data_IF_188599188463
#
_entry.id   IF_188599188463
#
_cell.length_a   1.000
_cell.length_b   1.000
_cell.length_c   1.000
_cell.angle_alpha   90.00
_cell.angle_beta   90.00
_cell.angle_gamma   90.00
#
_symmetry.space_group_name_H-M   'P 1'
#
loop_
_entity.id
_entity.type
_entity.pdbx_description
1 polymer ?
#
# COMPACT_ATOMS: atom_id res chain seq x y z
N UNK A 1 0.58 0.82 -16.83
CA UNK A 1 -0.28 0.34 -16.28
C UNK A 1 0.20 -0.61 -15.07
N UNK A 2 0.06 -0.09 -14.04
CA UNK A 2 0.76 -1.02 -12.59
C UNK A 2 -0.08 -2.04 -12.29
N UNK A 3 0.59 -3.11 -12.08
CA UNK A 3 -0.49 -4.19 -11.75
C UNK A 3 -1.57 -4.23 -11.03
N UNK A 4 -2.78 -4.46 -11.30
CA UNK A 4 -3.94 -4.30 -10.85
C UNK A 4 -3.88 -5.52 -9.40
N UNK A 5 -4.26 -4.64 -8.51
CA UNK A 5 -4.16 -5.00 -7.19
C UNK A 5 -5.70 -6.08 -7.39
N UNK A 6 -5.64 -7.25 -6.43
CA UNK A 6 -7.09 -7.70 -6.09
C UNK A 6 -7.82 -7.35 -5.74
N UNK A 7 -9.53 -7.56 -5.71
CA UNK A 7 -10.40 -6.81 -4.93
C UNK A 7 -10.30 -7.23 -2.82
N UNK A 8 -9.49 -8.35 -3.01
CA UNK A 8 -9.08 -9.18 -2.02
C UNK A 8 -8.21 -8.71 -1.45
N UNK A 9 -7.24 -8.55 -1.84
CA UNK A 9 -5.64 -7.44 -1.81
C UNK A 9 -5.88 -6.23 -1.10
N UNK A 10 -6.98 -5.54 -1.95
CA UNK A 10 -6.90 -4.24 -1.42
C UNK A 10 -7.87 -3.89 -0.22
N UNK A 11 -8.88 -5.05 -0.21
CA UNK A 11 -9.35 -5.46 1.55
C UNK A 11 -8.42 -5.92 2.70
N UNK A 12 -7.93 -6.83 2.19
CA UNK A 12 -6.62 -7.08 3.23
C UNK A 12 -5.57 -5.71 3.75
N UNK A 13 -5.35 -4.76 2.79
CA UNK A 13 -4.32 -3.81 2.97
C UNK A 13 -5.19 -2.81 3.48
N UNK A 14 -6.73 -2.45 2.87
CA UNK A 14 -6.86 -1.44 4.16
C UNK A 14 -7.39 -1.91 5.63
N UNK A 15 -7.54 -3.01 5.87
CA UNK A 15 -7.91 -3.63 7.03
C UNK A 15 -6.09 -2.77 8.03
N UNK A 16 -5.42 -3.90 7.71
CA UNK A 16 -3.84 -3.49 8.22
C UNK A 16 -3.49 -1.77 7.89
N UNK A 17 -4.11 -0.88 7.23
CA UNK A 17 -3.42 0.59 6.60
C UNK A 17 -4.48 1.06 7.68
N UNK A 18 -5.54 0.68 7.87
CA UNK A 18 -6.93 1.64 8.59
C UNK A 18 -6.88 1.56 10.18
N UNK A 19 -6.52 0.18 10.77
CA UNK A 19 -5.96 0.10 12.14
C UNK A 19 -4.58 0.41 12.55
N UNK A 20 -3.67 0.31 11.65
CA UNK A 20 -2.41 1.43 12.12
C UNK A 20 -2.69 2.61 12.04
N UNK A 21 -3.59 3.29 11.37
CA UNK A 21 -3.90 4.83 11.42
C UNK A 21 -4.77 5.08 12.68
N UNK A 22 -5.94 3.91 12.84
CA UNK A 22 -6.52 4.23 14.02
C UNK A 22 -5.67 4.45 15.24
N UNK A 23 -4.73 3.66 15.11
CA UNK A 23 -4.01 3.16 16.37
C UNK A 23 -2.74 4.41 16.38
N UNK A 24 -2.52 5.43 16.07
CA UNK A 24 -2.38 6.54 15.89
C UNK A 24 -0.66 6.60 15.46
N UNK A 25 -0.76 5.54 14.54
CA UNK A 25 0.46 5.20 13.67
C UNK A 25 0.80 6.19 12.45
N UNK A 26 2.13 6.87 12.03
CA UNK A 26 2.21 7.42 10.90
C UNK A 26 2.27 6.14 9.75
N UNK A 27 2.15 7.21 8.52
CA UNK A 27 1.52 6.68 7.05
C UNK A 27 2.04 5.54 6.40
N UNK A 28 3.74 5.80 6.85
CA UNK A 28 5.25 4.60 6.60
C UNK A 28 4.18 3.85 6.95
N UNK A 29 4.27 3.85 8.34
CA UNK A 29 4.05 1.99 9.02
C UNK A 29 2.56 1.45 8.78
N UNK A 30 1.54 2.24 8.96
CA UNK A 30 0.46 1.85 8.45
C UNK A 30 0.76 1.55 6.85
N UNK A 31 1.32 1.43 5.91
CA UNK A 31 1.39 1.38 4.78
C UNK A 31 2.87 -0.19 4.83
N UNK A 32 3.42 -0.03 5.67
CA UNK A 32 3.96 -1.40 5.73
C UNK A 32 3.38 -2.19 6.58
N UNK A 33 2.31 -2.24 7.45
CA UNK A 33 1.22 -3.32 8.15
C UNK A 33 0.63 -3.47 6.60
N UNK A 34 -0.40 -2.70 6.35
CA UNK A 34 -1.33 -3.57 4.92
C UNK A 34 -0.30 -4.16 4.27
N UNK A 35 0.41 -3.64 3.66
CA UNK A 35 1.41 -4.84 3.34
C UNK A 35 1.82 -6.10 3.34
N UNK A 36 1.71 -6.80 4.89
CA UNK A 36 1.92 -7.51 5.63
C UNK A 36 0.83 -8.20 5.81
N UNK A 37 -0.48 -7.61 5.66
CA UNK A 37 -1.85 -8.29 5.73
C UNK A 37 -1.89 -9.15 4.40
N UNK A 38 -1.65 -8.52 3.42
CA UNK A 38 -1.67 -8.49 1.95
C UNK A 38 -0.96 -10.45 1.93
N UNK A 39 0.25 -10.19 2.28
CA UNK A 39 0.83 -11.37 2.37
C UNK A 39 0.81 -12.64 3.33
N UNK A 40 0.14 -12.12 4.08
CA UNK A 40 -0.19 -12.97 5.93
C UNK A 40 -1.63 -13.80 4.90
N UNK A 41 -2.56 -12.87 4.09
CA UNK A 41 -3.72 -13.82 3.42
C UNK A 41 -3.25 -14.20 2.54
N UNK A 42 -2.22 -14.67 2.43
CA UNK A 42 -1.24 -14.86 1.02
C UNK A 42 -1.53 -14.64 -0.42
N UNK A 43 -1.90 -13.67 -0.59
CA UNK A 43 -2.71 -12.76 -1.40
C UNK A 43 -0.41 -12.61 -2.34
N UNK A 44 -0.79 -12.65 -3.56
CA UNK A 44 0.38 -12.87 -3.79
C UNK A 44 1.23 -11.75 -4.37
N UNK A 45 2.58 -11.77 -3.69
CA UNK A 45 3.40 -10.22 -3.65
C UNK A 45 4.02 -9.79 -4.50
N UNK A 46 3.26 -9.54 -5.50
CA UNK A 46 2.62 -9.16 -7.27
C UNK A 46 1.39 -7.75 -6.59
N UNK A 47 0.91 -7.93 -5.69
CA UNK A 47 -0.20 -7.27 -5.49
C UNK A 47 0.19 -5.99 -4.36
N UNK A 48 1.52 -6.17 -4.08
CA UNK A 48 1.73 -4.87 -2.93
C UNK A 48 2.12 -3.80 -3.89
N UNK A 49 0.92 -2.57 -3.10
CA UNK A 49 0.75 -1.17 -3.31
C UNK A 49 2.46 -0.52 -3.12
N UNK A 50 2.73 0.30 -4.21
CA UNK A 50 3.86 1.56 -4.24
C UNK A 50 3.10 2.52 -3.65
N UNK A 51 4.14 2.97 -2.10
CA UNK A 51 3.95 3.82 -1.71
C UNK A 51 5.09 4.96 -2.50
N UNK A 52 3.71 5.50 -3.40
CA UNK A 52 4.31 7.24 -3.97
C UNK A 52 4.22 8.31 -3.10
N UNK A 53 5.22 9.16 -2.88
CA UNK A 53 5.08 10.43 -2.05
C UNK A 53 4.80 11.54 -2.73
N UNK A 54 4.60 12.56 -2.11
CA UNK A 54 4.34 13.76 -2.86
C UNK A 54 5.46 14.29 -3.82
N UNK A 55 6.51 14.34 -3.10
CA UNK A 55 7.62 14.41 -4.26
C UNK A 55 8.53 13.79 -4.88
N UNK A 56 8.57 12.07 -4.86
CA UNK A 56 8.51 11.29 -6.29
C UNK A 56 7.57 11.61 -6.76
N UNK A 57 6.30 12.21 -6.65
CA UNK A 57 5.59 12.05 -7.58
C UNK A 57 5.76 13.30 -8.73
N UNK A 58 6.04 14.36 -7.77
CA UNK A 58 6.51 15.21 -8.87
C UNK A 58 7.54 15.29 -9.95
N UNK A 59 8.18 14.70 -9.34
CA UNK A 59 9.92 14.37 -10.27
C UNK A 59 9.87 13.17 -11.06
N UNK A 60 9.13 11.99 -11.23
CA UNK A 60 8.20 11.48 -11.80
C UNK A 60 6.70 12.66 -13.25
N UNK A 61 5.98 13.24 -13.38
CA UNK A 61 5.68 14.21 -14.09
C UNK A 61 6.64 15.22 -14.89
N UNK A 62 7.51 15.56 -14.67
CA UNK A 62 8.69 16.30 -14.99
C UNK A 62 9.91 15.60 -16.04
N UNK A 63 9.47 14.19 -16.25
CA UNK A 63 10.41 13.22 -16.71
C UNK A 63 9.26 13.23 -18.21
N UNK A 64 8.69 13.82 -18.33
CA UNK A 64 7.60 13.59 -19.73
C UNK A 64 7.28 15.60 -20.36
#
# INVERSE_FOLDING_TARGET
MSNAVSDKAAIEFAIGFYDALAAGRPVQFAYKLGCNEIRMARLAEHLTPDLIKKADAVESLKKN
#
